data_IF_838135860877
#
_entry.id   IF_838135860877
#
_cell.length_a   1.000
_cell.length_b   1.000
_cell.length_c   1.000
_cell.angle_alpha   90.00
_cell.angle_beta   90.00
_cell.angle_gamma   90.00
#
_symmetry.space_group_name_H-M   'P 1'
#
loop_
_entity.id
_entity.type
_entity.pdbx_description
1 polymer ?
#
# COMPACT_ATOMS: atom_id res chain seq x y z
N UNK A 1 3.38 20.33 -18.98
CA UNK A 1 2.96 20.37 -17.71
C UNK A 1 0.97 21.26 -17.73
N UNK A 2 0.51 21.20 -16.87
CA UNK A 2 -0.55 22.20 -16.72
C UNK A 2 -1.03 22.39 -15.50
N UNK A 3 -0.82 23.87 -15.53
CA UNK A 3 -2.07 24.40 -14.49
C UNK A 3 -3.29 25.43 -14.70
N UNK A 4 -3.40 25.32 -13.09
CA UNK A 4 -5.08 25.54 -13.34
C UNK A 4 -5.85 27.13 -13.71
N UNK A 5 -6.29 27.25 -14.38
CA UNK A 5 -7.35 28.30 -14.54
C UNK A 5 -8.36 28.66 -13.66
N UNK A 6 -8.23 30.18 -14.45
CA UNK A 6 -9.54 30.66 -13.30
C UNK A 6 -9.80 30.85 -11.56
N UNK A 7 -8.57 30.84 -11.03
CA UNK A 7 -7.98 30.59 -9.67
C UNK A 7 -6.36 31.24 -10.13
N UNK A 8 -5.90 31.91 -8.97
CA UNK A 8 -4.64 32.24 -8.40
C UNK A 8 -3.83 30.74 -8.69
N UNK A 9 -2.63 31.19 -9.30
CA UNK A 9 -1.85 29.18 -9.68
C UNK A 9 -0.63 29.24 -8.67
N UNK A 10 -0.92 28.97 -7.62
CA UNK A 10 0.02 28.79 -6.67
C UNK A 10 1.80 28.19 -7.41
N UNK A 11 3.02 28.53 -7.28
CA UNK A 11 4.54 27.86 -7.33
C UNK A 11 4.81 28.16 -5.57
N UNK A 12 5.27 26.93 -5.64
CA UNK A 12 6.44 26.73 -4.78
C UNK A 12 7.56 26.21 -4.66
N UNK A 13 8.23 26.11 -3.47
CA UNK A 13 9.78 25.00 -3.67
C UNK A 13 10.86 25.10 -2.06
N UNK A 14 11.98 25.29 -2.56
CA UNK A 14 12.76 25.61 -1.74
C UNK A 14 13.84 26.43 -1.94
N UNK A 15 14.57 26.88 -1.17
CA UNK A 15 15.60 27.59 -1.77
C UNK A 15 16.37 28.16 -0.33
N UNK A 16 17.24 28.72 -0.75
CA UNK A 16 17.99 29.52 0.78
C UNK A 16 17.33 30.26 1.17
N UNK A 17 17.69 30.26 2.73
CA UNK A 17 16.97 30.95 3.76
C UNK A 17 17.25 32.14 3.37
N UNK A 18 15.91 33.60 3.60
CA UNK A 18 16.34 35.01 3.19
C UNK A 18 17.22 35.52 2.19
N UNK A 19 16.82 34.27 1.04
CA UNK A 19 17.40 34.67 -0.51
C UNK A 19 15.88 35.08 -1.07
N UNK A 20 15.94 35.81 -2.34
CA UNK A 20 15.10 35.98 -3.27
C UNK A 20 14.93 35.11 -4.32
N UNK A 21 13.66 34.59 -4.29
CA UNK A 21 12.83 34.17 -5.37
C UNK A 21 11.99 34.91 -6.77
N UNK A 22 12.32 35.02 -7.80
CA UNK A 22 11.45 35.79 -8.72
C UNK A 22 10.94 34.83 -9.68
N UNK A 23 9.63 34.59 -9.60
CA UNK A 23 8.85 33.71 -10.80
C UNK A 23 7.92 34.41 -12.11
N UNK A 24 7.95 34.21 -13.02
CA UNK A 24 7.30 34.46 -13.98
C UNK A 24 6.75 33.67 -15.12
N UNK A 25 5.68 33.54 -15.82
CA UNK A 25 4.70 33.50 -16.11
C UNK A 25 3.79 33.87 -17.04
N UNK A 26 3.67 33.90 -18.46
CA UNK A 26 2.94 34.67 -19.31
C UNK A 26 2.91 35.96 -19.19
N UNK A 27 3.93 36.27 -19.08
CA UNK A 27 3.88 37.87 -18.97
C UNK A 27 3.86 38.70 -17.90
N UNK A 28 3.74 37.76 -16.50
CA UNK A 28 3.43 38.13 -15.44
C UNK A 28 5.13 38.03 -14.51
N UNK A 29 5.34 39.07 -13.33
CA UNK A 29 6.35 38.25 -12.86
C UNK A 29 6.30 38.78 -11.28
N UNK A 30 6.19 37.63 -10.14
CA UNK A 30 6.49 38.05 -9.16
C UNK A 30 7.54 38.09 -8.28
N UNK A 31 7.83 38.39 -7.16
CA UNK A 31 8.97 38.18 -6.38
C UNK A 31 8.71 37.47 -4.93
N UNK A 32 9.49 36.92 -3.84
CA UNK A 32 8.95 36.86 -2.92
C UNK A 32 10.54 36.39 -2.27
N UNK A 33 10.55 36.54 -0.91
CA UNK A 33 11.69 36.46 0.35
C UNK A 33 11.36 35.28 0.77
N UNK A 34 12.59 34.21 0.42
CA UNK A 34 12.67 32.67 1.35
C UNK A 34 12.66 32.63 2.61
N UNK A 35 11.58 32.25 3.48
CA UNK A 35 11.25 31.97 5.18
C UNK A 35 12.50 31.44 5.31
N UNK A 36 12.42 31.76 6.63
CA UNK A 36 13.76 30.91 7.86
C UNK A 36 13.54 29.70 7.94
N UNK A 37 12.82 29.03 7.25
CA UNK A 37 12.96 27.50 6.96
C UNK A 37 13.39 26.88 5.36
N UNK A 38 13.77 28.23 4.67
CA UNK A 38 14.34 27.86 3.74
C UNK A 38 13.09 27.42 2.03
N UNK A 39 11.65 27.71 3.08
CA UNK A 39 10.64 27.44 1.86
C UNK A 39 9.58 28.98 1.09
N UNK A 40 9.22 28.57 -0.08
CA UNK A 40 9.02 29.61 -0.49
C UNK A 40 7.97 29.69 -1.07
N UNK A 41 6.54 30.16 -1.01
CA UNK A 41 5.27 30.21 -1.91
C UNK A 41 4.72 31.71 -2.94
N UNK A 42 4.40 31.79 -3.59
CA UNK A 42 4.08 32.92 -4.90
C UNK A 42 2.88 32.27 -5.35
N UNK A 43 2.31 33.05 -5.05
CA UNK A 43 0.68 32.87 -6.09
C UNK A 43 0.80 33.89 -6.93
N UNK A 44 0.81 33.67 -8.38
CA UNK A 44 0.45 33.83 -9.46
C UNK A 44 -1.04 34.22 -10.08
N UNK A 45 -1.36 35.40 -10.50
CA UNK A 45 -2.39 35.66 -10.74
C UNK A 45 -3.27 34.73 -11.87
N UNK A 46 -4.33 34.97 -12.29
CA UNK A 46 -5.22 33.79 -12.90
C UNK A 46 -4.69 33.89 -14.43
N UNK A 47 -4.50 32.81 -15.04
CA UNK A 47 -3.98 33.44 -16.85
C UNK A 47 -5.24 31.92 -17.28
N UNK A 48 -5.97 32.80 -18.56
CA UNK A 48 -6.77 32.03 -19.11
C UNK A 48 -6.00 30.77 -20.01
N UNK A 49 -6.82 30.00 -20.05
CA UNK A 49 -6.56 28.40 -20.58
C UNK A 49 -5.99 28.72 -22.00
N UNK A 50 -5.09 27.92 -22.17
CA UNK A 50 -3.96 28.21 -23.55
C UNK A 50 -2.49 27.35 -23.25
N UNK A 51 -2.03 28.40 -23.98
CA UNK A 51 -0.49 27.74 -23.87
C UNK A 51 0.18 27.03 -25.23
N UNK A 52 1.13 26.50 -25.43
CA UNK A 52 2.62 26.62 -24.15
C UNK A 52 3.08 27.55 -24.03
N UNK A 53 3.37 27.82 -22.51
CA UNK A 53 3.96 28.75 -22.02
C UNK A 53 5.42 28.49 -21.37
N UNK A 54 6.24 29.34 -20.90
CA UNK A 54 7.42 29.03 -20.10
C UNK A 54 7.09 29.42 -18.91
N UNK A 55 7.54 28.45 -18.16
CA UNK A 55 7.44 29.08 -16.32
C UNK A 55 9.39 29.17 -15.85
N UNK A 56 9.41 30.61 -15.81
CA UNK A 56 10.88 30.73 -15.08
C UNK A 56 10.64 31.16 -13.80
N UNK A 57 11.56 30.24 -12.83
CA UNK A 57 11.71 30.44 -11.84
C UNK A 57 13.34 30.54 -11.25
N UNK A 58 13.68 32.06 -10.83
CA UNK A 58 15.13 32.58 -10.36
C UNK A 58 15.31 33.04 -9.59
N UNK A 59 16.22 33.00 -8.55
CA UNK A 59 16.58 32.95 -7.43
C UNK A 59 18.39 32.73 -7.50
N UNK A 60 19.09 31.84 -6.90
CA UNK A 60 20.77 31.84 -6.68
C UNK A 60 20.94 30.61 -7.98
N UNK A 61 20.34 30.05 -8.30
CA UNK A 61 19.75 29.32 -9.90
C UNK A 61 18.81 29.52 -10.64
N UNK A 62 18.34 29.77 -11.67
CA UNK A 62 17.25 29.94 -12.41
C UNK A 62 17.02 28.37 -13.29
N UNK A 63 15.68 27.93 -13.47
CA UNK A 63 15.08 27.19 -13.71
C UNK A 63 14.00 27.31 -14.64
N UNK A 64 14.21 26.89 -15.85
CA UNK A 64 12.74 27.28 -17.16
C UNK A 64 12.76 25.64 -17.26
N UNK A 65 11.03 26.08 -17.07
CA UNK A 65 9.99 24.67 -17.62
C UNK A 65 9.05 25.88 -18.97
N UNK A 66 9.55 24.58 -19.44
CA UNK A 66 8.71 24.69 -20.97
C UNK A 66 7.37 24.11 -21.22
N UNK A 67 7.28 24.61 -22.26
CA UNK A 67 5.79 23.69 -22.24
C UNK A 67 4.61 23.62 -21.05
N UNK A 68 4.51 24.80 -20.79
CA UNK A 68 3.23 24.84 -19.54
C UNK A 68 2.25 25.09 -20.49
N UNK A 69 0.92 24.25 -19.81
CA UNK A 69 -0.03 24.38 -20.82
C UNK A 69 -0.93 25.12 -19.16
N UNK A 70 -1.80 26.01 -19.34
CA UNK A 70 -2.78 26.55 -18.58
C UNK A 70 -4.58 25.67 -18.98
N UNK A 71 -5.28 25.18 -18.46
CA UNK A 71 -6.35 24.57 -18.27
C UNK A 71 -7.09 24.08 -17.17
N UNK A 72 -7.74 23.34 -16.98
CA UNK A 72 -8.10 22.13 -15.99
C UNK A 72 -7.61 21.15 -15.33
N UNK A 73 -6.87 20.89 -13.95
CA UNK A 73 -6.75 20.33 -13.85
C UNK A 73 -7.02 19.37 -12.46
N UNK A 74 -7.18 17.89 -12.39
CA UNK A 74 -7.98 16.78 -12.01
C UNK A 74 -7.10 16.10 -10.92
N UNK A 75 -7.35 15.67 -9.99
CA UNK A 75 -6.82 14.46 -9.33
C UNK A 75 -7.61 13.36 -9.09
N UNK A 76 -7.26 12.23 -9.88
CA UNK A 76 -7.63 11.03 -9.91
C UNK A 76 -7.29 10.45 -9.16
N UNK A 77 -7.95 9.80 -7.90
CA UNK A 77 -7.80 8.41 -7.19
C UNK A 77 -8.70 7.39 -6.54
N UNK A 78 -8.40 6.92 -5.69
CA UNK A 78 -8.90 5.48 -5.60
C UNK A 78 -7.99 4.64 -5.38
N UNK A 79 -8.61 3.48 -5.14
CA UNK A 79 -7.78 2.17 -5.39
C UNK A 79 -7.84 1.47 -6.67
N UNK A 80 -7.75 0.28 -6.83
CA UNK A 80 -7.92 -0.45 -7.96
C UNK A 80 -8.59 -0.30 -9.44
N UNK A 81 -9.78 0.27 -9.27
CA UNK A 81 -10.69 0.53 -9.70
C UNK A 81 -10.49 1.91 -10.86
N UNK A 82 -9.58 2.77 -9.52
CA UNK A 82 -8.87 4.38 -10.56
C UNK A 82 -7.71 4.04 -11.30
N UNK A 83 -6.96 3.15 -11.01
CA UNK A 83 -5.53 2.37 -10.78
C UNK A 83 -5.85 1.86 -12.26
N UNK A 84 -7.10 1.35 -12.51
CA UNK A 84 -6.70 0.35 -13.71
C UNK A 84 -6.38 0.80 -15.10
N UNK A 85 -6.03 0.74 -15.56
CA UNK A 85 -4.50 1.52 -16.97
C UNK A 85 -5.49 0.82 -18.15
N UNK A 86 -4.69 1.76 -18.97
CA UNK A 86 -5.59 0.94 -20.18
C UNK A 86 -5.65 -0.39 -20.82
N UNK A 87 -4.01 -0.64 -20.96
CA UNK A 87 -3.89 -1.57 -20.74
C UNK A 87 -3.20 -2.40 -19.60
N UNK A 88 -4.18 -2.33 -19.02
CA UNK A 88 -3.75 -3.64 -17.82
C UNK A 88 -3.65 -5.04 -17.74
N UNK A 89 -3.08 -6.01 -17.18
CA UNK A 89 -3.20 -7.02 -17.55
C UNK A 89 -4.51 -8.06 -16.79
N UNK A 90 -4.16 -7.59 -15.40
CA UNK A 90 -5.55 -7.71 -14.52
C UNK A 90 -7.09 -7.10 -14.72
N UNK A 91 -7.22 -6.47 -15.72
CA UNK A 91 -8.02 -6.06 -16.32
C UNK A 91 -8.02 -4.28 -17.22
N UNK A 92 -8.87 -4.18 -18.03
CA UNK A 92 -8.88 -3.30 -19.12
C UNK A 92 -10.21 -3.41 -19.72
N UNK A 93 -10.46 -1.71 -20.04
CA UNK A 93 -11.72 -1.54 -20.61
C UNK A 93 -11.92 -2.39 -22.12
N UNK A 94 -12.56 -2.51 -22.37
CA UNK A 94 -13.66 -3.59 -24.08
C UNK A 94 -12.69 -2.92 -25.15
N UNK A 95 -12.41 -1.54 -25.24
CA UNK A 95 -12.31 -1.23 -26.37
C UNK A 95 -10.57 -0.27 -26.54
N UNK A 96 -9.63 -1.26 -25.49
CA UNK A 96 -8.74 -0.65 -24.99
C UNK A 96 -7.46 -0.45 -26.18
N UNK A 97 -7.36 -1.35 -27.02
CA UNK A 97 -6.64 -1.31 -28.20
C UNK A 97 -6.83 -0.06 -29.15
N UNK A 98 -8.17 0.88 -29.89
CA UNK A 98 -8.67 1.41 -30.21
C UNK A 98 -8.29 3.11 -29.07
N UNK A 99 -8.56 2.81 -27.64
CA UNK A 99 -8.41 3.89 -27.43
C UNK A 99 -7.28 4.22 -27.35
N UNK A 100 -5.52 3.03 -27.14
CA UNK A 100 -4.30 3.31 -27.39
C UNK A 100 -4.20 3.87 -28.79
N UNK A 101 -4.82 3.33 -29.76
CA UNK A 101 -3.93 3.94 -31.27
C UNK A 101 -4.64 5.27 -31.54
N UNK A 102 -5.87 5.49 -31.15
CA UNK A 102 -6.18 7.08 -31.43
C UNK A 102 -6.04 8.19 -29.96
N UNK A 103 -5.04 7.79 -29.21
CA UNK A 103 -5.15 8.53 -27.98
C UNK A 103 -4.03 10.10 -28.43
N UNK A 104 -4.36 10.57 -29.21
CA UNK A 104 -3.55 11.64 -29.72
C UNK A 104 -4.17 13.33 -29.26
N UNK A 105 -3.96 13.40 -27.95
CA UNK A 105 -4.29 14.40 -27.53
C UNK A 105 -3.42 15.13 -26.63
N UNK A 106 -2.20 16.02 -27.23
CA UNK A 106 -1.22 16.83 -26.98
C UNK A 106 -1.65 17.62 -25.79
N UNK A 107 -3.13 18.24 -25.97
CA UNK A 107 -3.25 18.93 -24.62
C UNK A 107 -4.09 18.36 -23.58
N UNK A 108 -3.93 16.98 -23.59
CA UNK A 108 -4.29 16.69 -22.26
C UNK A 108 -3.12 16.06 -21.85
N UNK A 109 -2.40 16.48 -20.41
CA UNK A 109 -1.46 15.61 -19.78
C UNK A 109 -1.83 15.12 -18.60
N UNK A 110 -0.87 13.68 -18.64
CA UNK A 110 -0.72 12.71 -17.40
C UNK A 110 0.36 13.07 -16.57
N UNK A 111 0.14 12.79 -15.66
CA UNK A 111 0.87 12.68 -14.50
C UNK A 111 0.45 11.41 -13.37
N UNK A 112 1.94 10.98 -13.24
CA UNK A 112 1.27 9.67 -12.46
C UNK A 112 2.53 10.01 -10.98
N UNK A 113 1.98 9.65 -10.09
CA UNK A 113 2.74 9.60 -8.74
C UNK A 113 3.15 8.44 -8.39
N UNK A 114 3.97 8.13 -8.44
CA UNK A 114 4.92 7.21 -7.54
C UNK A 114 3.98 6.61 -6.34
N UNK A 115 4.19 5.17 -6.02
CA UNK A 115 3.92 4.84 -4.70
C UNK A 115 4.43 4.83 -3.83
N UNK A 116 4.09 5.72 -2.59
CA UNK A 116 4.83 6.02 -1.25
C UNK A 116 3.90 5.66 0.07
N UNK A 117 4.29 5.66 0.63
CA UNK A 117 3.67 5.31 1.80
C UNK A 117 4.47 6.11 2.81
N UNK A 118 4.14 6.92 3.54
CA UNK A 118 5.00 8.09 4.77
C UNK A 118 4.42 8.16 6.21
N UNK A 119 4.68 7.68 7.23
CA UNK A 119 4.15 8.00 8.60
C UNK A 119 3.91 9.47 9.03
N UNK A 120 4.51 10.07 8.45
CA UNK A 120 4.61 12.41 8.58
C UNK A 120 4.60 12.38 7.13
N UNK A 121 3.78 13.45 7.12
CA UNK A 121 3.20 14.35 6.15
C UNK A 121 4.70 14.49 5.06
N UNK A 122 4.75 14.39 4.07
CA UNK A 122 6.03 14.56 2.97
C UNK A 122 5.74 15.79 2.02
N UNK A 123 6.86 16.58 1.92
CA UNK A 123 6.90 17.99 0.83
C UNK A 123 7.25 17.40 -0.57
N UNK A 124 7.45 16.09 -0.39
CA UNK A 124 8.01 16.03 -2.13
C UNK A 124 7.60 14.29 -2.59
N UNK A 125 7.30 13.56 -3.81
CA UNK A 125 7.41 12.54 -4.15
C UNK A 125 7.93 11.93 -5.24
N UNK A 126 7.91 11.29 -5.73
CA UNK A 126 8.60 10.52 -6.95
C UNK A 126 7.71 10.04 -8.12
N UNK A 127 8.06 10.72 -9.04
CA UNK A 127 7.15 10.62 -10.56
C UNK A 127 8.02 10.83 -11.62
N UNK A 128 7.44 9.99 -12.86
CA UNK A 128 8.03 10.32 -14.09
C UNK A 128 7.92 11.64 -14.80
N UNK A 129 7.25 12.33 -14.25
CA UNK A 129 6.89 13.67 -14.44
C UNK A 129 5.65 13.96 -15.26
N UNK A 130 5.18 14.82 -16.21
CA UNK A 130 4.34 15.15 -17.30
C UNK A 130 4.64 14.92 -18.31
N UNK A 131 3.70 13.55 -18.78
CA UNK A 131 3.56 13.32 -20.35
C UNK A 131 2.51 13.63 -21.15
N UNK A 132 2.74 14.05 -22.62
CA UNK A 132 1.84 14.09 -23.31
C UNK A 132 0.97 12.93 -23.43
N UNK A 133 -0.52 13.21 -23.79
CA UNK A 133 -1.45 12.15 -24.13
C UNK A 133 -1.09 11.54 -25.47
N UNK A 134 -0.70 10.16 -25.55
CA UNK A 134 -0.05 9.72 -26.84
C UNK A 134 -0.53 8.35 -27.01
N UNK A 135 -0.66 7.80 -27.91
CA UNK A 135 0.02 6.13 -27.86
C UNK A 135 0.41 5.80 -27.41
N UNK A 136 2.05 6.42 -26.99
CA UNK A 136 3.25 6.09 -26.56
C UNK A 136 3.24 5.62 -24.92
N UNK A 137 2.02 6.66 -24.32
CA UNK A 137 2.03 7.04 -22.91
C UNK A 137 0.81 6.27 -22.34
N UNK A 138 -0.36 6.65 -22.84
CA UNK A 138 -1.46 6.16 -22.32
C UNK A 138 -1.95 4.76 -21.71
N UNK A 139 -0.92 3.56 -22.16
CA UNK A 139 -1.41 2.51 -21.90
C UNK A 139 -1.22 1.92 -20.44
N UNK A 140 -0.27 2.80 -20.00
CA UNK A 140 0.28 2.58 -18.43
C UNK A 140 -0.86 3.88 -17.26
N UNK A 141 -1.58 5.01 -18.14
CA UNK A 141 -2.41 5.37 -17.19
C UNK A 141 -3.81 5.39 -17.12
N UNK A 142 -4.43 5.32 -15.75
CA UNK A 142 -5.86 4.87 -15.58
C UNK A 142 -6.67 5.68 -16.82
N UNK A 143 -7.47 4.32 -17.06
CA UNK A 143 -8.71 4.52 -17.97
C UNK A 143 -9.71 5.54 -17.30
N UNK A 144 -9.76 5.15 -16.72
CA UNK A 144 -11.12 6.38 -15.83
C UNK A 144 -10.75 7.60 -15.70
N UNK A 145 -9.33 7.82 -15.71
CA UNK A 145 -8.89 9.23 -15.80
C UNK A 145 -8.95 9.69 -16.74
N UNK A 146 -8.08 8.92 -17.72
CA UNK A 146 -8.12 9.20 -19.08
C UNK A 146 -9.45 9.21 -19.51
N UNK A 147 -10.65 8.49 -19.72
CA UNK A 147 -11.78 8.75 -20.78
C UNK A 147 -12.64 9.91 -19.91
N UNK A 148 -12.43 10.32 -18.68
CA UNK A 148 -13.06 11.55 -18.23
C UNK A 148 -12.50 12.61 -18.34
N UNK A 149 -10.70 13.04 -19.13
CA UNK A 149 -10.13 14.20 -19.30
C UNK A 149 -10.21 14.43 -20.64
N UNK A 150 -10.82 13.11 -21.66
CA UNK A 150 -10.96 13.38 -22.66
C UNK A 150 -12.07 13.72 -23.38
N UNK A 151 -13.50 13.46 -22.33
CA UNK A 151 -14.60 13.93 -22.41
C UNK A 151 -14.76 15.39 -22.07
N UNK A 152 -13.95 15.93 -21.32
CA UNK A 152 -13.59 17.51 -20.39
C UNK A 152 -13.18 17.97 -21.93
N UNK A 153 -12.10 17.60 -22.04
CA UNK A 153 -11.00 18.12 -23.61
C UNK A 153 -12.07 18.39 -24.83
N UNK A 154 -12.81 17.64 -24.96
CA UNK A 154 -14.28 17.82 -26.16
C UNK A 154 -14.83 18.55 -25.59
N UNK A 155 -15.82 18.62 -24.57
CA UNK A 155 -16.49 19.11 -23.86
C UNK A 155 -16.24 21.01 -23.66
N UNK A 156 -15.33 21.44 -23.31
CA UNK A 156 -14.38 22.10 -22.68
C UNK A 156 -13.94 22.74 -23.70
N UNK A 157 -12.88 22.28 -24.66
CA UNK A 157 -12.26 22.54 -25.53
C UNK A 157 -10.75 23.58 -24.68
N UNK A 158 -10.43 22.96 -23.69
CA UNK A 158 -9.11 23.97 -23.18
C UNK A 158 -8.18 22.71 -22.82
N UNK A 159 -7.00 22.66 -22.53
CA UNK A 159 -5.89 21.86 -21.49
C UNK A 159 -6.37 21.07 -20.39
N UNK A 160 -5.84 19.88 -20.77
CA UNK A 160 -6.67 19.06 -18.85
C UNK A 160 -5.33 18.19 -18.63
N UNK A 161 -5.13 18.23 -17.32
CA UNK A 161 -4.11 17.76 -16.31
C UNK A 161 -4.57 16.92 -15.44
N UNK A 162 -4.04 15.54 -15.84
CA UNK A 162 -5.04 14.43 -14.85
C UNK A 162 -3.74 13.92 -13.83
N UNK A 163 -3.53 14.16 -12.61
CA UNK A 163 -2.77 13.45 -12.11
C UNK A 163 -3.69 12.73 -11.13
N UNK A 164 -2.86 11.15 -11.37
CA UNK A 164 -3.23 9.71 -10.97
C UNK A 164 -2.30 9.57 -9.70
N UNK A 165 -3.56 9.39 -8.93
CA UNK A 165 -2.64 9.07 -7.26
C UNK A 165 -3.30 8.17 -6.71
N UNK A 166 -3.62 6.60 -7.60
CA UNK A 166 -4.25 5.90 -7.19
C UNK A 166 -3.20 4.46 -6.88
N UNK A 167 -3.89 3.44 -5.58
CA UNK A 167 -2.99 2.77 -5.05
C UNK A 167 -4.37 1.12 -4.68
N UNK A 168 -4.09 0.23 -5.72
CA UNK A 168 -5.09 -1.00 -5.49
C UNK A 168 -5.23 -1.96 -4.20
N UNK A 169 -6.47 -2.11 -3.31
CA UNK A 169 -6.47 -2.93 -2.75
C UNK A 169 -6.58 -1.66 -0.92
N UNK A 170 -6.90 -0.57 -1.33
CA UNK A 170 -6.31 0.73 -0.28
C UNK A 170 -7.69 1.01 0.33
N UNK A 171 -7.95 1.03 1.52
CA UNK A 171 -8.77 1.43 2.33
C UNK A 171 -8.70 2.96 2.41
N UNK A 172 -9.95 3.67 2.65
CA UNK A 172 -10.43 5.06 2.62
C UNK A 172 -9.71 5.78 3.65
N UNK A 173 -9.29 5.25 5.07
CA UNK A 173 -8.15 5.77 6.22
C UNK A 173 -7.24 5.73 5.65
N UNK A 174 -6.22 5.41 4.55
CA UNK A 174 -5.09 5.42 4.41
C UNK A 174 -4.18 6.80 3.60
N UNK A 175 -6.05 7.40 2.99
CA UNK A 175 -5.87 8.48 2.10
C UNK A 175 -6.56 9.74 2.59
N UNK A 176 -6.70 9.95 4.02
CA UNK A 176 -7.27 10.95 5.08
C UNK A 176 -6.39 11.42 5.93
N UNK A 177 -6.04 12.57 6.06
CA UNK A 177 -4.81 12.75 6.96
C UNK A 177 -5.43 12.63 8.27
N UNK A 178 -4.07 12.64 9.56
CA UNK A 178 -3.94 12.26 10.89
C UNK A 178 -5.06 13.12 11.44
N UNK A 179 -5.30 14.21 11.37
CA UNK A 179 -6.08 15.11 12.18
C UNK A 179 -7.46 15.07 11.87
N UNK A 180 -8.35 14.46 10.71
CA UNK A 180 -9.58 14.40 10.66
C UNK A 180 -9.49 13.17 10.87
N UNK A 181 -8.65 12.08 11.16
CA UNK A 181 -9.04 10.96 11.35
C UNK A 181 -9.58 10.28 12.91
N UNK A 182 -8.39 11.45 13.55
CA UNK A 182 -8.43 12.05 14.93
C UNK A 182 -9.61 12.30 15.64
N UNK A 183 -10.21 12.64 14.83
CA UNK A 183 -12.25 13.14 15.55
C UNK A 183 -12.97 11.53 15.07
N UNK A 184 -12.54 10.60 15.02
CA UNK A 184 -13.23 9.26 14.64
C UNK A 184 -12.28 7.95 15.91
N UNK A 185 -13.43 8.03 16.92
CA UNK A 185 -12.72 7.40 18.15
C UNK A 185 -12.05 6.16 18.09
N UNK A 186 -12.47 5.47 17.24
CA UNK A 186 -11.33 4.23 16.63
C UNK A 186 -10.40 4.25 15.78
N UNK A 187 -9.79 5.08 15.65
CA UNK A 187 -8.48 5.47 15.22
C UNK A 187 -7.88 6.22 15.61
N UNK A 188 -8.20 6.71 17.03
CA UNK A 188 -6.72 7.73 18.08
C UNK A 188 -5.80 6.91 17.66
N UNK A 189 -5.71 5.68 18.66
CA UNK A 189 -4.49 5.02 19.68
C UNK A 189 -3.87 4.77 17.99
N UNK A 190 -3.99 4.28 16.88
CA UNK A 190 -3.37 3.73 15.88
C UNK A 190 -2.92 5.30 15.32
N UNK A 191 -3.54 6.74 15.29
CA UNK A 191 -2.90 7.73 14.44
C UNK A 191 -1.46 7.82 15.77
N UNK A 192 -2.62 8.19 17.00
CA UNK A 192 -0.82 7.90 17.91
C UNK A 192 -0.08 7.50 18.29
N UNK A 193 0.08 5.94 17.50
CA UNK A 193 1.26 5.01 17.69
C UNK A 193 1.99 5.18 16.41
N UNK A 194 1.69 5.97 14.85
CA UNK A 194 2.24 6.11 13.77
C UNK A 194 3.24 7.52 14.44
N UNK A 195 3.53 8.37 15.46
CA UNK A 195 3.96 9.31 15.77
C UNK A 195 5.07 8.71 17.10
N UNK A 196 5.15 7.57 17.25
CA UNK A 196 6.13 7.30 18.17
C UNK A 196 7.57 6.75 17.64
N UNK A 197 8.41 7.09 18.46
CA UNK A 197 9.74 6.76 17.81
C UNK A 197 10.15 5.38 17.67
N UNK A 198 11.13 5.31 17.28
CA UNK A 198 11.82 3.41 17.74
C UNK A 198 11.64 3.12 18.93
N UNK A 199 12.19 3.47 19.73
CA UNK A 199 12.15 3.11 21.27
C UNK A 199 10.56 2.82 21.76
N UNK A 200 9.70 4.10 21.84
CA UNK A 200 8.57 4.24 22.11
C UNK A 200 7.85 2.94 21.27
N UNK A 201 8.01 2.56 19.95
CA UNK A 201 7.68 1.15 19.05
C UNK A 201 7.65 0.37 19.89
N UNK A 202 9.43 0.21 20.17
CA UNK A 202 9.32 -1.20 20.83
C UNK A 202 8.84 -1.35 22.56
N UNK A 203 8.94 -0.55 22.99
CA UNK A 203 7.92 -0.73 24.63
C UNK A 203 6.58 -1.06 24.12
N UNK A 204 5.71 -0.17 23.58
CA UNK A 204 4.38 -0.28 23.05
C UNK A 204 4.27 -1.56 22.24
N UNK A 205 5.09 -2.32 21.52
CA UNK A 205 4.83 -3.81 21.17
C UNK A 205 5.21 -4.53 21.69
N UNK A 206 6.05 -4.33 23.19
CA UNK A 206 6.07 -5.04 24.34
C UNK A 206 5.04 -5.04 25.35
N UNK A 207 3.81 -4.24 25.22
CA UNK A 207 2.90 -3.90 25.96
C UNK A 207 1.50 -4.70 25.19
N UNK A 208 1.40 -4.67 23.68
CA UNK A 208 0.66 -4.48 22.80
C UNK A 208 0.52 -6.19 22.43
N UNK A 209 1.33 -6.68 22.77
CA UNK A 209 1.38 -8.02 22.23
C UNK A 209 0.49 -8.68 23.63
N UNK A 210 -0.29 -8.26 24.33
CA UNK A 210 -0.76 -9.16 25.35
C UNK A 210 -2.16 -9.87 24.44
N UNK A 211 -2.94 -9.45 23.80
CA UNK A 211 -3.79 -10.31 22.53
C UNK A 211 -3.50 -11.34 21.48
N UNK A 212 -1.81 -10.59 20.86
CA UNK A 212 -1.36 -11.79 20.43
C UNK A 212 -1.02 -13.08 20.71
N UNK A 213 -0.10 -12.37 22.20
CA UNK A 213 0.47 -13.57 23.34
C UNK A 213 -0.94 -14.62 23.45
N UNK A 214 -2.04 -13.86 24.22
CA UNK A 214 -3.27 -14.73 24.40
C UNK A 214 -3.51 -15.28 23.02
N UNK A 215 -3.53 -15.08 21.97
CA UNK A 215 -4.14 -16.21 20.97
C UNK A 215 -3.11 -17.09 20.25
N UNK A 216 -1.84 -16.85 20.46
CA UNK A 216 -0.76 -17.89 20.35
C UNK A 216 -1.06 -19.03 21.37
N UNK A 217 -1.21 -18.67 22.99
CA UNK A 217 -1.57 -19.34 23.79
C UNK A 217 -2.53 -20.58 23.33
N UNK A 218 -3.74 -19.61 22.68
CA UNK A 218 -4.81 -20.40 22.79
C UNK A 218 -4.41 -21.62 21.69
N UNK A 219 -3.89 -21.19 20.49
CA UNK A 219 -3.06 -21.76 19.61
C UNK A 219 -2.70 -23.57 20.04
N UNK A 220 -1.44 -22.90 20.65
CA UNK A 220 -0.40 -23.90 21.52
C UNK A 220 -1.26 -24.76 22.44
N UNK A 221 -2.21 -24.23 23.07
CA UNK A 221 -3.01 -25.01 24.02
C UNK A 221 -4.12 -25.81 23.21
N UNK A 222 -4.82 -25.41 22.37
CA UNK A 222 -5.48 -26.55 20.97
C UNK A 222 -4.50 -27.27 20.06
N UNK A 223 -3.20 -26.94 20.16
CA UNK A 223 -2.56 -27.65 18.91
C UNK A 223 -1.91 -28.76 19.98
N UNK A 224 -1.86 -28.64 21.76
CA UNK A 224 -1.39 -29.95 22.49
C UNK A 224 -2.19 -30.73 22.80
N UNK A 225 -3.86 -29.92 23.16
CA UNK A 225 -4.86 -31.19 23.16
C UNK A 225 -5.06 -32.25 22.21
N UNK A 226 -4.42 -31.46 20.88
CA UNK A 226 -5.07 -32.22 19.64
C UNK A 226 -4.45 -33.38 19.28
N UNK A 227 -3.16 -33.39 20.62
CA UNK A 227 -2.09 -34.20 20.24
C UNK A 227 -0.56 -33.73 19.16
N UNK A 228 -1.07 -32.57 18.56
CA UNK A 228 -0.02 -32.52 17.44
C UNK A 228 1.52 -32.55 17.88
N UNK A 229 1.31 -31.11 18.94
CA UNK A 229 3.02 -31.43 19.69
C UNK A 229 3.36 -32.48 20.07
N UNK A 230 2.52 -33.31 20.78
CA UNK A 230 3.00 -34.29 21.07
C UNK A 230 4.08 -35.67 20.28
N UNK A 231 3.16 -35.27 18.96
CA UNK A 231 4.16 -36.29 17.65
C UNK A 231 5.67 -36.21 17.76
N UNK A 232 6.34 -34.66 18.41
CA UNK A 232 7.63 -34.73 18.69
C UNK A 232 8.34 -34.12 17.34
N UNK A 233 8.08 -33.75 15.88
CA UNK A 233 8.56 -33.70 14.42
C UNK A 233 9.40 -32.37 14.96
N UNK A 234 9.02 -31.28 15.85
CA UNK A 234 10.10 -30.41 16.19
C UNK A 234 11.43 -31.10 16.69
N UNK A 235 11.66 -32.04 17.73
CA UNK A 235 12.44 -32.70 18.08
C UNK A 235 13.89 -32.94 16.88
N UNK A 236 14.82 -31.75 17.46
CA UNK A 236 16.44 -32.57 16.32
C UNK A 236 16.41 -33.71 16.08
N UNK A 237 17.07 -34.10 14.88
CA UNK A 237 17.10 -35.81 15.23
C UNK A 237 15.60 -36.50 14.64
N UNK A 238 14.99 -35.92 14.47
CA UNK A 238 13.59 -36.69 13.86
C UNK A 238 13.86 -36.96 12.48
N UNK A 239 13.11 -38.43 12.37
CA UNK A 239 13.40 -39.19 11.02
C UNK A 239 11.94 -38.60 10.67
N UNK A 240 12.30 -38.12 9.56
CA UNK A 240 11.40 -37.67 8.39
C UNK A 240 11.69 -38.22 6.89
N UNK A 241 12.25 -39.23 6.84
CA UNK A 241 12.67 -39.55 5.19
C UNK A 241 11.28 -40.43 4.46
N UNK A 242 10.13 -40.17 5.85
CA UNK A 242 8.87 -40.49 5.24
C UNK A 242 7.80 -39.35 4.63
N UNK A 243 8.69 -38.12 5.18
CA UNK A 243 7.77 -37.37 4.92
C UNK A 243 7.51 -36.53 3.02
N UNK A 244 6.66 -36.18 2.80
CA UNK A 244 6.80 -36.23 1.32
C UNK A 244 7.58 -34.43 1.00
N UNK A 245 7.78 -34.19 -0.23
CA UNK A 245 8.29 -33.10 -0.50
C UNK A 245 7.27 -31.57 -1.47
N UNK A 246 7.97 -30.81 -0.78
CA UNK A 246 6.98 -29.61 -1.65
C UNK A 246 8.03 -28.64 -1.96
N UNK A 247 8.47 -27.33 -2.58
CA UNK A 247 9.30 -26.27 -3.14
C UNK A 247 8.71 -24.95 -1.99
N UNK A 248 9.92 -24.55 -1.53
CA UNK A 248 9.57 -23.40 -1.01
C UNK A 248 10.75 -22.19 -1.81
N UNK A 249 10.21 -20.51 -1.86
CA UNK A 249 9.00 -20.49 -1.85
C UNK A 249 8.13 -20.71 -2.61
N UNK A 250 6.87 -21.24 -2.43
CA UNK A 250 5.72 -21.40 -3.26
C UNK A 250 4.88 -21.57 -1.95
N UNK A 251 3.27 -21.31 -2.56
CA UNK A 251 1.95 -21.90 -1.89
C UNK A 251 2.13 -23.31 -2.06
N UNK A 252 1.59 -24.32 -1.23
CA UNK A 252 0.98 -25.65 -2.02
C UNK A 252 0.03 -25.65 -2.80
N UNK A 253 -1.06 -24.60 -2.38
CA UNK A 253 -1.87 -24.37 -3.52
C UNK A 253 -1.14 -24.33 -5.08
N UNK A 254 -0.39 -23.96 -5.22
CA UNK A 254 0.10 -23.68 -6.91
C UNK A 254 1.24 -24.97 -7.14
N UNK A 255 1.02 -25.66 -6.10
CA UNK A 255 2.01 -26.99 -5.98
C UNK A 255 0.99 -28.30 -6.03
N UNK A 256 -0.46 -27.94 -6.59
CA UNK A 256 -1.22 -28.90 -6.64
C UNK A 256 -1.84 -29.75 -4.95
N UNK A 257 -1.59 -28.84 -3.96
CA UNK A 257 -1.86 -28.95 -2.92
C UNK A 257 -2.84 -28.55 -2.26
N UNK A 258 -4.20 -28.93 -1.89
CA UNK A 258 -5.26 -28.31 -1.37
C UNK A 258 -5.42 -28.83 -0.21
N UNK A 259 -4.99 -28.17 1.00
CA UNK A 259 -4.75 -28.26 2.22
C UNK A 259 -5.11 -27.18 3.08
N UNK A 260 -6.43 -27.15 4.30
CA UNK A 260 -6.59 -26.16 5.04
C UNK A 260 -5.85 -27.22 6.38
N UNK A 261 -5.40 -26.44 6.99
CA UNK A 261 -5.04 -26.98 8.67
C UNK A 261 -3.48 -26.82 8.91
N UNK A 262 -2.81 -28.08 9.85
CA UNK A 262 -1.38 -27.98 9.91
C UNK A 262 -0.94 -28.69 8.93
N UNK A 263 0.37 -27.93 8.85
CA UNK A 263 1.30 -28.27 7.72
C UNK A 263 2.37 -28.05 8.54
N UNK A 264 3.52 -29.54 9.13
CA UNK A 264 4.96 -29.68 9.70
C UNK A 264 5.96 -29.33 8.28
N UNK A 265 6.58 -28.41 8.02
CA UNK A 265 7.49 -28.51 7.04
C UNK A 265 8.85 -28.20 8.06
N UNK A 266 9.93 -28.72 6.97
CA UNK A 266 11.78 -29.44 7.88
C UNK A 266 12.60 -29.29 6.49
N UNK A 267 13.49 -28.79 7.02
CA UNK A 267 14.92 -28.62 6.55
C UNK A 267 15.88 -28.88 6.66
N UNK A 268 16.67 -29.66 6.43
CA UNK A 268 18.11 -29.77 6.66
C UNK A 268 19.06 -28.88 5.86
N UNK A 269 20.31 -27.87 6.93
CA UNK A 269 21.00 -27.31 6.41
C UNK A 269 22.12 -27.49 6.97
N UNK A 270 23.19 -27.12 6.49
CA UNK A 270 24.80 -26.99 6.96
C UNK A 270 25.50 -25.82 6.91
N UNK A 271 25.42 -25.39 8.32
CA UNK A 271 26.04 -24.19 8.84
C UNK A 271 27.88 -23.80 8.77
N UNK A 272 28.44 -23.51 7.75
CA UNK A 272 29.67 -23.16 7.87
C UNK A 272 30.51 -23.15 9.19
N UNK A 273 31.65 -23.80 9.27
CA UNK A 273 32.35 -23.72 10.60
C UNK A 273 32.53 -22.52 10.79
N UNK A 274 32.91 -21.48 9.98
CA UNK A 274 33.22 -19.94 10.52
C UNK A 274 32.07 -19.26 10.82
N UNK A 275 31.04 -19.51 10.96
CA UNK A 275 29.53 -19.19 11.55
C UNK A 275 28.92 -19.86 13.03
N UNK A 276 30.42 -20.41 13.89
CA UNK A 276 30.30 -21.26 14.90
C UNK A 276 30.58 -20.05 15.86
N UNK A 277 30.09 -20.29 17.17
CA UNK A 277 29.79 -18.92 17.83
C UNK A 277 29.03 -17.44 17.40
N UNK A 278 28.56 -17.53 16.38
CA UNK A 278 27.50 -15.90 15.91
C UNK A 278 26.08 -16.27 15.53
N UNK A 279 25.52 -15.22 16.50
CA UNK A 279 23.78 -15.16 16.40
C UNK A 279 23.69 -15.03 14.77
N UNK A 280 22.84 -15.90 14.63
CA UNK A 280 22.14 -16.13 13.19
C UNK A 280 20.50 -15.51 13.16
N UNK A 281 20.35 -14.94 11.55
CA UNK A 281 18.54 -14.40 11.47
C UNK A 281 18.19 -15.12 10.32
N UNK A 282 17.47 -15.99 10.67
CA UNK A 282 16.66 -17.00 10.48
C UNK A 282 15.65 -15.85 9.33
N UNK A 283 15.42 -15.75 8.00
CA UNK A 283 14.55 -15.27 7.33
C UNK A 283 13.64 -16.72 6.54
N UNK A 284 12.59 -16.72 6.50
CA UNK A 284 11.31 -16.83 5.89
C UNK A 284 10.61 -16.77 5.17
N UNK A 285 10.56 -15.74 4.64
CA UNK A 285 10.10 -14.63 3.52
C UNK A 285 8.30 -14.58 4.40
N UNK A 286 7.16 -14.38 3.55
CA UNK A 286 6.14 -14.33 3.92
C UNK A 286 5.90 -15.51 4.41
N UNK A 287 4.70 -15.69 5.72
CA UNK A 287 4.18 -17.46 5.64
C UNK A 287 2.45 -17.36 6.36
N UNK A 288 1.53 -17.75 5.95
CA UNK A 288 0.18 -17.96 5.53
C UNK A 288 -0.11 -18.99 6.88
N UNK A 289 -0.72 -19.17 7.74
CA UNK A 289 -1.31 -17.83 8.76
C UNK A 289 -0.47 -17.81 9.54
N UNK A 290 -0.49 -18.57 10.74
CA UNK A 290 0.78 -18.33 11.59
C UNK A 290 1.50 -19.68 11.48
N UNK A 291 3.15 -19.33 12.27
CA UNK A 291 3.88 -20.30 12.42
C UNK A 291 4.21 -20.25 13.71
N UNK A 292 4.75 -21.55 14.30
CA UNK A 292 6.00 -21.58 15.17
C UNK A 292 7.16 -22.40 14.35
N UNK A 293 8.52 -21.79 15.17
CA UNK A 293 9.59 -22.26 14.15
C UNK A 293 10.45 -22.73 14.96
N UNK A 294 11.15 -23.59 14.97
CA UNK A 294 12.37 -24.53 15.88
C UNK A 294 13.32 -24.44 14.85
N UNK A 295 14.37 -24.19 15.79
CA UNK A 295 16.17 -24.68 15.31
C UNK A 295 16.61 -25.71 16.11
N UNK A 296 17.27 -26.64 15.72
CA UNK A 296 17.69 -27.33 16.18
C UNK A 296 16.82 -28.19 17.71
N UNK A 297 15.28 -28.68 17.04
CA UNK A 297 14.77 -28.18 18.86
C UNK A 297 14.16 -27.49 19.16
N UNK A 298 15.11 -26.39 19.77
CA UNK A 298 14.79 -25.43 20.28
C UNK A 298 13.60 -24.28 19.74
N UNK A 299 12.26 -24.14 20.28
CA UNK A 299 12.18 -22.63 19.65
C UNK A 299 12.31 -21.38 19.32
N UNK A 300 12.81 -21.06 18.06
CA UNK A 300 13.04 -19.66 17.85
C UNK A 300 11.74 -18.62 17.73
N UNK A 301 11.00 -19.16 17.41
CA UNK A 301 9.90 -17.82 17.42
C UNK A 301 8.83 -18.27 16.84
N UNK A 302 7.37 -17.79 17.01
CA UNK A 302 5.99 -17.93 16.58
C UNK A 302 5.66 -16.28 16.27
N UNK A 303 4.74 -16.84 15.22
CA UNK A 303 4.02 -15.30 14.50
C UNK A 303 2.49 -15.63 14.01
N UNK A 304 1.49 -14.80 14.36
CA UNK A 304 0.44 -14.70 13.57
C UNK A 304 0.24 -13.92 12.22
N UNK A 305 -0.02 -13.95 11.06
CA UNK A 305 -0.09 -13.11 10.31
C UNK A 305 -0.10 -13.62 8.90
N UNK A 306 -0.93 -13.17 8.06
CA UNK A 306 -1.25 -13.61 6.62
C UNK A 306 -0.13 -12.81 5.82
N UNK A 307 0.87 -13.38 5.35
CA UNK A 307 1.61 -12.87 4.44
C UNK A 307 2.70 -12.11 5.22
N UNK A 308 2.69 -11.62 6.79
CA UNK A 308 3.40 -11.18 7.41
C UNK A 308 5.20 -11.76 6.98
N UNK A 309 6.41 -11.18 7.25
CA UNK A 309 7.51 -11.67 7.00
C UNK A 309 7.97 -12.26 8.00
N UNK A 310 8.41 -13.66 8.21
CA UNK A 310 8.98 -14.41 9.33
C UNK A 310 10.52 -14.13 9.45
N UNK A 311 10.83 -13.45 10.66
CA UNK A 311 12.62 -13.04 10.56
C UNK A 311 12.56 -13.67 12.21
N UNK A 312 14.00 -14.43 12.69
CA UNK A 312 13.65 -15.14 13.72
C UNK A 312 15.37 -14.75 14.09
N UNK A 313 15.35 -14.32 15.49
CA UNK A 313 17.31 -14.61 16.23
C UNK A 313 17.35 -16.13 16.53
N UNK A 314 18.37 -16.76 16.30
CA UNK A 314 19.19 -17.87 16.17
C UNK A 314 20.31 -17.76 16.88
N UNK A 315 20.45 -18.00 18.27
CA UNK A 315 20.87 -17.85 19.66
C UNK A 315 22.24 -18.74 18.95
N UNK A 316 23.93 -18.68 19.31
CA UNK A 316 24.83 -19.28 18.90
C UNK A 316 24.78 -20.56 19.21
N UNK A 317 24.27 -20.48 20.87
CA UNK A 317 24.13 -21.70 21.28
C UNK A 317 23.68 -22.91 21.34
N UNK A 318 22.10 -22.70 20.05
CA UNK A 318 21.56 -23.70 19.21
C UNK A 318 22.38 -24.31 18.36
N UNK A 319 23.36 -23.42 17.61
CA UNK A 319 24.56 -24.27 16.46
C UNK A 319 25.17 -25.73 16.82
N UNK A 320 24.71 -26.17 15.73
CA UNK A 320 25.43 -27.56 16.22
C UNK A 320 26.94 -27.78 14.92
N UNK A 321 27.81 -28.56 14.81
CA UNK A 321 28.84 -28.13 13.94
C UNK A 321 27.84 -29.51 12.90
N UNK A 322 28.36 -28.94 11.82
CA UNK A 322 27.80 -29.70 10.14
C UNK A 322 26.20 -29.17 10.33
N UNK A 323 25.45 -30.47 10.47
CA UNK A 323 24.31 -30.68 10.10
C UNK A 323 23.29 -29.86 11.30
N UNK A 324 22.20 -28.92 10.72
CA UNK A 324 21.20 -28.80 11.49
C UNK A 324 19.99 -28.17 10.62
N UNK A 325 19.27 -28.07 11.43
CA UNK A 325 17.28 -28.46 11.05
C UNK A 325 16.85 -27.17 11.63
N UNK A 326 16.06 -26.86 10.78
CA UNK A 326 14.89 -25.73 10.31
C UNK A 326 13.36 -26.83 10.36
N UNK A 327 12.63 -26.87 11.39
CA UNK A 327 11.44 -27.17 11.79
C UNK A 327 10.05 -26.31 12.11
N UNK A 328 9.68 -26.27 10.85
CA UNK A 328 8.59 -24.87 10.87
C UNK A 328 7.04 -26.02 10.94
N UNK A 329 6.18 -25.90 11.94
CA UNK A 329 4.85 -25.86 11.97
C UNK A 329 4.14 -25.02 11.78
N UNK A 330 3.56 -24.66 10.53
CA UNK A 330 2.40 -23.79 9.82
C UNK A 330 0.85 -24.13 9.95
N UNK A 331 -0.20 -23.28 10.48
CA UNK A 331 -1.45 -23.37 10.54
C UNK A 331 -2.20 -22.70 9.75
N UNK A 332 -2.52 -22.85 8.50
CA UNK A 332 -3.18 -22.38 7.64
C UNK A 332 -4.86 -22.88 7.89
N UNK A 333 -5.38 -21.12 8.19
CA UNK A 333 -6.72 -21.20 8.68
C UNK A 333 -7.40 -21.04 7.50
N UNK A 334 -7.09 -20.57 6.15
CA UNK A 334 -8.31 -20.78 5.00
C UNK A 334 -7.16 -20.24 3.25
N UNK A 335 -7.74 -20.15 2.24
CA UNK A 335 -7.34 -20.21 1.11
C UNK A 335 -5.80 -20.17 0.79
N UNK A 336 -4.58 -19.86 0.55
CA UNK A 336 -3.87 -20.16 0.11
C UNK A 336 -2.23 -20.41 1.57
N UNK A 337 -1.74 -21.47 1.55
CA UNK A 337 -0.89 -21.50 3.00
C UNK A 337 0.44 -21.82 2.57
N UNK A 338 1.66 -21.89 3.29
CA UNK A 338 3.08 -22.40 3.08
C UNK A 338 4.17 -20.97 3.40
N UNK A 339 4.84 -21.19 2.57
CA UNK A 339 6.13 -20.27 2.87
C UNK A 339 6.37 -19.80 1.70
N UNK A 340 6.15 -18.50 1.14
CA UNK A 340 5.84 -18.00 -0.19
C UNK A 340 6.69 -16.71 -0.03
N UNK A 341 6.92 -16.38 -1.61
CA UNK A 341 7.74 -15.18 -2.11
C UNK A 341 8.83 -14.81 -2.97
N UNK A 342 9.79 -13.99 -3.01
CA UNK A 342 10.76 -13.76 -3.19
C UNK A 342 12.07 -14.43 -2.51
N UNK A 343 13.06 -15.27 -3.71
CA UNK A 343 13.66 -16.43 -3.57
C UNK A 343 14.56 -16.05 -2.44
N UNK A 344 15.05 -14.18 -2.32
CA UNK A 344 16.28 -13.97 -1.82
C UNK A 344 15.43 -13.60 -0.07
N UNK A 345 14.34 -13.75 -0.05
CA UNK A 345 13.71 -13.49 0.99
C UNK A 345 13.83 -15.07 2.51
N UNK A 346 14.18 -15.81 1.41
CA UNK A 346 14.19 -17.30 2.24
C UNK A 346 15.82 -17.26 2.46
N UNK A 347 16.07 -17.35 3.61
CA UNK A 347 17.85 -17.44 3.65
C UNK A 347 18.16 -17.10 5.22
N UNK A 348 19.30 -17.63 5.78
CA UNK A 348 19.84 -17.42 6.50
C UNK A 348 21.15 -17.26 6.94
N UNK A 349 21.30 -16.32 7.84
CA UNK A 349 23.14 -15.12 7.93
C UNK A 349 23.01 -14.75 9.36
N UNK A 350 24.80 -14.36 9.44
CA UNK A 350 24.93 -13.64 10.61
C UNK A 350 25.08 -12.32 10.01
N UNK A 351 25.11 -11.32 11.17
CA UNK A 351 25.55 -9.63 10.30
C UNK A 351 26.19 -9.28 9.23
N UNK A 352 27.44 -10.33 9.11
CA UNK A 352 28.51 -9.66 8.07
C UNK A 352 28.37 -11.01 7.43
N UNK A 353 27.80 -11.92 7.19
CA UNK A 353 28.31 -13.21 6.07
C UNK A 353 26.91 -12.85 5.32
N UNK A 354 27.49 -13.83 4.20
CA UNK A 354 26.91 -13.99 2.70
C UNK A 354 25.64 -14.86 3.09
N UNK A 355 24.22 -14.47 2.88
CA UNK A 355 23.13 -14.93 3.29
C UNK A 355 23.71 -16.61 2.57
N UNK A 356 23.45 -17.85 3.34
CA UNK A 356 22.65 -19.09 2.75
C UNK A 356 20.81 -19.03 2.54
N UNK A 357 21.16 -19.38 0.98
CA UNK A 357 19.79 -19.39 0.62
C UNK A 357 18.64 -21.04 0.78
N UNK A 358 17.96 -20.73 1.61
CA UNK A 358 16.95 -22.26 1.93
C UNK A 358 16.09 -22.16 1.02
N UNK A 359 16.18 -21.99 -0.46
CA UNK A 359 15.67 -22.03 -1.54
C UNK A 359 15.43 -23.77 -1.96
N UNK A 360 14.47 -24.37 -2.63
CA UNK A 360 13.95 -25.01 -3.00
C UNK A 360 13.43 -26.53 -2.10
N UNK A 361 13.29 -27.69 -2.43
CA UNK A 361 12.78 -28.67 -1.40
C UNK A 361 13.17 -28.78 0.15
N UNK A 362 11.87 -28.88 0.68
CA UNK A 362 11.37 -29.00 1.83
C UNK A 362 10.61 -30.30 1.90
N UNK A 363 10.80 -30.70 3.32
CA UNK A 363 10.14 -32.31 4.07
C UNK A 363 8.79 -31.55 4.30
N UNK A 364 7.57 -32.15 3.86
CA UNK A 364 6.25 -31.90 4.79
C UNK A 364 5.56 -33.02 5.15
N UNK A 365 4.57 -33.14 6.06
CA UNK A 365 3.80 -33.91 6.39
C UNK A 365 2.80 -33.12 7.70
N UNK A 366 1.15 -33.50 6.56
CA UNK A 366 -0.34 -32.96 7.11
C UNK A 366 -0.48 -33.50 8.06
N UNK A 367 -1.22 -32.73 9.82
CA UNK A 367 -1.93 -33.14 10.91
C UNK A 367 -3.57 -32.67 10.26
N UNK A 368 -3.91 -34.12 11.00
CA UNK A 368 -5.53 -33.32 10.46
C UNK A 368 -5.97 -32.57 11.81
N UNK A 369 -5.88 -31.26 11.65
CA UNK A 369 -6.35 -30.11 13.02
C UNK A 369 -7.35 -28.99 12.38
N UNK A 370 -8.67 -29.11 12.85
CA UNK A 370 -9.81 -27.85 12.71
C UNK A 370 -9.50 -26.64 12.79
N UNK A 371 -8.96 -26.18 11.95
CA UNK A 371 -9.03 -24.14 12.86
C UNK A 371 -10.17 -23.89 13.12
N UNK A 372 -11.12 -24.27 12.56
CA UNK A 372 -12.26 -23.06 13.04
C UNK A 372 -12.59 -23.36 14.95
N UNK A 373 -12.26 -24.59 15.03
CA UNK A 373 -12.06 -24.07 16.62
C UNK A 373 -11.13 -22.98 17.68
N UNK A 374 -10.67 -22.13 16.78
CA UNK A 374 -9.68 -21.52 17.18
C UNK A 374 -10.45 -19.84 16.95
N UNK A 375 -9.93 -18.90 18.47
CA UNK A 375 -10.65 -17.40 18.17
C UNK A 375 -10.17 -16.85 16.63
N UNK A 376 -10.33 -15.94 16.54
CA UNK A 376 -9.95 -15.00 15.69
C UNK A 376 -8.92 -14.69 15.91
N UNK A 377 -7.42 -14.32 15.36
CA UNK A 377 -6.01 -14.04 15.65
C UNK A 377 -6.48 -12.36 16.15
N UNK A 378 -6.20 -12.06 16.72
CA UNK A 378 -5.77 -10.37 17.00
C UNK A 378 -4.97 -10.03 16.11
N UNK A 379 -5.43 -8.85 15.37
CA UNK A 379 -4.98 -8.24 13.86
C UNK A 379 -5.30 -9.53 12.91
N UNK A 380 -6.38 -9.93 12.41
CA UNK A 380 -6.53 -9.96 11.00
C UNK A 380 -7.36 -8.99 10.38
N UNK A 381 -6.07 -8.44 9.75
CA UNK A 381 -5.70 -8.87 8.30
C UNK A 381 -4.25 -8.43 8.48
N UNK A 382 -3.52 -9.01 7.72
CA UNK A 382 -2.70 -8.52 6.74
C UNK A 382 -3.16 -6.81 6.23
N UNK A 383 -3.11 -5.93 7.37
CA UNK A 383 -3.03 -4.58 7.03
C UNK A 383 -2.13 -4.33 6.15
N UNK A 384 -1.82 -4.67 4.42
CA UNK A 384 -0.89 -4.50 3.60
C UNK A 384 -0.27 -2.97 4.21
N UNK A 385 0.88 -2.63 4.17
CA UNK A 385 1.27 -1.19 4.65
C UNK A 385 0.60 -0.20 4.62
N UNK A 386 -0.15 0.25 2.84
CA UNK A 386 -0.39 0.76 2.84
C UNK A 386 -1.77 0.98 3.10
N UNK A 387 -2.39 0.20 3.95
CA UNK A 387 -3.47 0.38 4.38
C UNK A 387 -3.78 1.19 5.93
N UNK A 388 -2.32 1.17 6.59
CA UNK A 388 -2.39 2.22 7.47
C UNK A 388 -2.42 3.26 7.56
N UNK A 389 -3.36 3.92 8.55
CA UNK A 389 -4.63 5.32 8.57
C UNK A 389 -3.64 6.01 7.99
N UNK A 390 -3.57 7.38 7.22
CA UNK A 390 -2.93 8.22 6.75
C UNK A 390 -1.80 8.33 6.14
N UNK A 391 -1.37 6.79 5.84
CA UNK A 391 0.42 6.72 5.11
C UNK A 391 0.17 7.06 3.62
N UNK A 392 -0.82 6.87 3.31
CA UNK A 392 -1.03 7.53 1.55
C UNK A 392 -1.33 8.38 1.30
N UNK A 393 -2.17 9.39 2.32
CA UNK A 393 -2.15 10.98 2.53
C UNK A 393 -0.67 11.38 2.50
N UNK A 394 -0.01 11.39 3.49
CA UNK A 394 1.11 11.69 3.79
C UNK A 394 2.56 11.34 2.92
N UNK A 395 1.96 10.45 1.89
CA UNK A 395 3.07 10.15 0.82
C UNK A 395 2.82 10.47 -0.25
N UNK A 396 1.67 10.31 -0.95
CA UNK A 396 0.92 10.55 -2.27
C UNK A 396 0.44 12.28 -2.18
N UNK A 397 -0.73 12.15 -1.29
CA UNK A 397 -1.74 13.81 -1.61
C UNK A 397 -0.60 15.03 -0.57
N UNK A 398 -0.35 14.73 0.22
CA UNK A 398 0.28 15.75 1.02
C UNK A 398 1.41 16.52 0.09
N UNK A 399 2.09 15.90 -0.68
CA UNK A 399 2.90 16.32 -1.53
C UNK A 399 2.48 17.17 -2.94
N UNK A 400 1.23 17.00 -3.25
CA UNK A 400 0.44 17.93 -3.86
C UNK A 400 -0.03 18.86 -3.90
N UNK A 401 -0.14 19.20 -2.16
CA UNK A 401 -0.69 20.12 -1.78
C UNK A 401 0.74 21.69 -2.21
N UNK A 402 0.16 22.72 -2.11
CA UNK A 402 -1.12 23.20 -2.72
C UNK A 402 -1.27 23.42 -4.08
N UNK A 403 -1.08 22.09 -4.81
CA UNK A 403 -1.65 22.49 -6.54
C UNK A 403 -2.77 23.11 -6.69
N UNK A 404 -2.62 24.36 -7.78
CA UNK A 404 -4.18 24.58 -8.05
C UNK A 404 -4.90 23.32 -8.63
N UNK A 405 -6.01 23.03 -8.39
CA UNK A 405 -6.69 22.10 -9.24
C UNK A 405 -8.46 22.43 -9.66
N UNK A 406 -9.42 21.82 -10.25
CA UNK A 406 -10.52 21.80 -10.66
C UNK A 406 -11.34 21.38 -9.49
N UNK A 407 -11.13 19.99 -9.58
CA UNK A 407 -11.78 18.77 -8.47
C UNK A 407 -10.90 17.90 -8.69
N UNK A 408 -11.89 16.66 -7.94
CA UNK A 408 -11.39 15.11 -7.44
C UNK A 408 -12.31 14.71 -7.80
N UNK A 409 -11.94 13.16 -8.67
CA UNK A 409 -12.74 11.68 -8.95
C UNK A 409 -12.04 11.12 -8.22
N UNK A 410 -13.01 10.42 -7.82
CA UNK A 410 -12.64 9.29 -6.88
C UNK A 410 -13.01 8.04 -7.22
N UNK A 411 -12.22 6.74 -7.32
CA UNK A 411 -13.10 5.34 -7.50
C UNK A 411 -12.63 4.77 -6.96
N UNK A 412 -13.22 3.87 -5.37
CA UNK A 412 -13.29 2.90 -4.37
C UNK A 412 -13.04 1.53 -5.34
N UNK A 413 -12.69 0.99 -5.09
CA UNK A 413 -13.12 -0.65 -5.16
C UNK A 413 -13.38 -1.87 -3.96
N UNK A 414 -13.23 -2.53 -3.59
CA UNK A 414 -13.69 -3.63 -2.77
C UNK A 414 -13.30 -3.09 -1.07
N UNK A 415 -12.13 -2.43 -0.71
CA UNK A 415 -11.74 -2.46 0.05
C UNK A 415 -12.87 -1.29 0.66
N UNK A 416 -12.96 -1.82 2.02
CA UNK A 416 -14.13 -1.03 3.72
C UNK A 416 -15.78 -2.07 2.93
N UNK A 417 -15.90 -2.60 1.98
CA UNK A 417 -16.92 -3.14 1.28
C UNK A 417 -17.49 -3.74 2.75
N UNK A 418 -17.06 -4.59 3.75
CA UNK A 418 -17.45 -5.40 4.39
C UNK A 418 -17.60 -4.35 5.82
N UNK A 419 -17.06 -2.69 6.46
CA UNK A 419 -17.23 -2.29 7.39
C UNK A 419 -18.08 -0.51 6.21
N UNK A 420 -19.26 -1.05 5.96
CA UNK A 420 -20.20 0.24 4.84
C UNK A 420 -20.77 1.23 6.15
N UNK A 421 -21.31 1.26 7.30
CA UNK A 421 -21.15 2.29 8.48
C UNK A 421 -20.29 3.03 8.77
N UNK A 422 -18.96 2.30 8.98
CA UNK A 422 -17.97 3.07 9.27
C UNK A 422 -17.48 3.82 8.04
N UNK A 423 -17.51 3.49 6.56
CA UNK A 423 -16.99 4.04 5.87
C UNK A 423 -18.09 5.02 5.42
N UNK A 424 -19.34 5.23 5.47
CA UNK A 424 -20.18 6.49 5.67
C UNK A 424 -19.59 7.46 6.10
N UNK A 425 -19.02 6.94 7.66
CA UNK A 425 -17.90 8.35 8.10
C UNK A 425 -17.29 8.85 7.77
N UNK A 426 -16.23 7.69 7.14
CA UNK A 426 -14.54 7.94 6.93
C UNK A 426 -15.08 8.27 5.42
N UNK A 427 -15.64 8.15 4.46
CA UNK A 427 -15.97 8.30 3.14
C UNK A 427 -15.91 10.39 2.94
N UNK A 428 -17.20 10.61 3.73
CA UNK A 428 -17.45 12.06 4.21
C UNK A 428 -16.10 12.66 4.81
N UNK A 429 -15.71 12.41 5.59
CA UNK A 429 -14.43 12.63 6.07
C UNK A 429 -13.61 12.82 5.31
N UNK A 430 -12.69 11.87 4.28
CA UNK A 430 -11.89 12.10 3.89
C UNK A 430 -12.22 13.15 2.82
N UNK A 431 -13.54 13.23 2.09
CA UNK A 431 -13.54 14.72 1.24
C UNK A 431 -13.79 15.89 1.39
N UNK A 432 -14.60 16.01 3.10
CA UNK A 432 -14.25 17.65 3.53
C UNK A 432 -12.97 17.20 4.10
N UNK A 433 -12.18 16.65 4.74
CA UNK A 433 -10.67 16.64 4.63
C UNK A 433 -10.01 17.18 3.50
N UNK A 434 -10.13 16.69 2.14
CA UNK A 434 -9.47 16.99 0.71
C UNK A 434 -9.64 18.69 0.52
N UNK A 435 -11.21 18.90 0.92
CA UNK A 435 -11.58 20.46 1.03
C UNK A 435 -10.60 21.49 1.45
N UNK A 436 -10.59 21.01 2.78
CA UNK A 436 -9.84 21.99 3.89
C UNK A 436 -8.32 21.92 3.91
N UNK A 437 -7.58 21.03 3.36
CA UNK A 437 -6.36 20.94 3.12
C UNK A 437 -5.86 21.61 2.09
N UNK A 438 -6.64 21.62 1.02
CA UNK A 438 -6.28 21.99 -0.58
C UNK A 438 -6.30 23.73 -0.56
N UNK A 439 -7.61 24.08 0.52
CA UNK A 439 -8.02 25.81 0.43
C UNK A 439 -8.36 26.11 -0.37
N UNK A 440 -9.07 25.42 -1.38
CA UNK A 440 -9.84 26.00 -2.85
C UNK A 440 -11.33 25.83 -2.80
N UNK A 441 -11.65 25.68 -1.81
CA UNK A 441 -13.04 26.16 -1.53
C UNK A 441 -13.68 24.35 -1.22
N UNK A 442 -15.25 24.26 -1.77
CA UNK A 442 -15.84 22.60 -1.36
C UNK A 442 -16.03 22.21 -3.51
N UNK A 443 -14.46 22.56 -3.26
CA UNK A 443 -14.15 21.96 -5.31
C UNK A 443 -15.54 21.01 -5.27
N UNK A 444 -15.61 20.27 -6.48
CA UNK A 444 -16.04 19.17 -7.01
C UNK A 444 -15.54 18.16 -6.70
N UNK A 445 -16.53 17.20 -5.92
CA UNK A 445 -15.80 15.74 -5.67
C UNK A 445 -16.48 14.74 -6.59
N UNK A 446 -16.27 14.07 -7.10
CA UNK A 446 -16.64 13.48 -7.98
C UNK A 446 -16.68 11.63 -7.65
N UNK A 447 -17.42 10.86 -7.93
CA UNK A 447 -16.95 9.73 -7.33
C UNK A 447 -18.38 8.46 -7.96
N UNK A 448 -17.73 7.38 -8.24
CA UNK A 448 -17.99 6.15 -9.04
C UNK A 448 -18.78 5.11 -7.85
N UNK A 449 -19.79 4.97 -7.77
CA UNK A 449 -20.50 3.64 -6.77
C UNK A 449 -19.59 2.35 -7.47
N UNK A 450 -19.48 2.04 -6.20
CA UNK A 450 -19.15 0.31 -6.57
C UNK A 450 -19.76 -0.37 -7.99
N UNK A 451 -19.51 -0.57 -8.85
CA UNK A 451 -19.94 -2.05 -9.83
C UNK A 451 -20.28 -2.94 -9.72
N UNK A 452 -21.30 -3.54 -10.06
CA UNK A 452 -21.89 -4.89 -9.66
C UNK A 452 -20.32 -6.14 -10.18
N UNK A 453 -20.14 -6.69 -9.02
CA UNK A 453 -19.03 -8.08 -9.03
C UNK A 453 -20.03 -8.92 -8.34
N UNK A 454 -20.86 -9.44 -7.44
CA UNK A 454 -21.14 -10.22 -7.15
C UNK A 454 -22.27 -11.00 -8.00
N UNK A 455 -22.37 -12.14 -7.61
CA UNK A 455 -24.20 -12.90 -8.29
C UNK A 455 -24.87 -12.39 -8.42
N UNK A 456 -25.15 -11.68 -9.44
CA UNK A 456 -27.12 -11.50 -9.27
C UNK A 456 -28.19 -12.48 -9.15
N UNK A 457 -28.62 -11.90 -7.49
CA UNK A 457 -29.87 -12.29 -6.86
C UNK A 457 -31.27 -11.91 -7.51
N UNK A 458 -31.88 -13.24 -7.33
CA UNK A 458 -33.11 -13.15 -8.32
C UNK A 458 -34.52 -11.94 -7.22
N UNK A 459 -33.91 -12.00 -5.94
CA UNK A 459 -34.92 -11.34 -5.48
C UNK A 459 -33.57 -9.94 -4.24
N UNK A 460 -34.12 -8.91 -3.93
CA UNK A 460 -33.26 -8.09 -3.29
C UNK A 460 -33.11 -8.72 -1.76
N UNK A 461 -31.97 -8.83 -1.18
CA UNK A 461 -31.31 -8.90 -0.03
C UNK A 461 -30.60 -8.13 0.84
N UNK A 462 -30.34 -7.84 1.89
CA UNK A 462 -29.55 -7.28 2.71
C UNK A 462 -28.10 -7.56 2.54
N UNK A 463 -27.50 -7.11 2.10
CA UNK A 463 -25.84 -7.41 1.22
C UNK A 463 -25.00 -6.23 1.94
N UNK A 464 -23.68 -6.74 2.49
CA UNK A 464 -22.47 -5.23 2.20
C UNK A 464 -22.44 -4.56 1.64
N UNK A 465 -22.70 -5.33 0.49
CA UNK A 465 -22.90 -4.27 -1.29
C UNK A 465 -24.06 -3.38 -1.35
N UNK A 466 -24.94 -3.47 -1.18
CA UNK A 466 -25.64 -2.69 -1.13
C UNK A 466 -25.79 -1.20 -0.35
N UNK A 467 -25.17 -2.01 1.56
CA UNK A 467 -25.05 -1.06 2.22
C UNK A 467 -23.71 0.27 2.16
N UNK A 468 -22.87 -0.69 1.30
CA UNK A 468 -21.43 0.53 0.86
C UNK A 468 -21.94 1.63 -0.05
N UNK A 469 -23.03 1.22 -1.16
CA UNK A 469 -23.34 2.05 -1.99
C UNK A 469 -24.18 3.30 -1.48
N UNK A 470 -24.95 2.37 -0.84
CA UNK A 470 -26.12 3.68 0.09
C UNK A 470 -24.78 4.40 0.85
N UNK A 471 -24.15 3.91 1.40
CA UNK A 471 -22.58 4.83 2.22
C UNK A 471 -22.02 5.70 1.41
N UNK A 472 -22.08 5.44 -0.13
CA UNK A 472 -21.36 6.37 -0.56
C UNK A 472 -22.30 7.31 -1.39
N UNK A 473 -23.91 7.19 -1.43
CA UNK A 473 -24.83 7.98 -2.40
C UNK A 473 -24.60 9.15 -0.66
N UNK A 474 -25.03 8.52 0.36
CA UNK A 474 -25.57 9.58 1.67
C UNK A 474 -24.15 10.69 1.14
N UNK A 475 -22.64 10.57 0.76
CA UNK A 475 -21.54 11.68 0.76
C UNK A 475 -22.31 12.69 -0.08
N UNK A 476 -23.34 12.31 -1.27
CA UNK A 476 -24.18 13.54 -1.57
C UNK A 476 -24.51 14.82 -0.62
N UNK A 477 -24.90 14.36 0.59
CA UNK A 477 -25.76 15.14 1.55
C UNK A 477 -24.16 16.59 1.87
N UNK A 478 -23.55 16.06 1.60
CA UNK A 478 -21.62 17.45 1.57
C UNK A 478 -22.15 18.56 0.35
N UNK A 479 -21.85 19.66 1.13
CA UNK A 479 -22.12 20.45 0.17
C UNK A 479 -20.94 20.25 -1.21
#
# INVERSE_FOLDING_TARGET
>A
MVLQQKQDIPIWGTAKAGGEVIVSLNGQTKKIVVDTSGHWKVNLSPVVAGGPYELIISGEQSDTIKNVLVGEVWICSGQSNMEMAVEAEWGKIDNSKEEVANANYPNIRLFMVDKAMANTPQDNFTSSGWKECSPKTISEFSAVAYLFGRKLHKDLNVPIGLIETAWGGTVVEAWTNANSLKNINEFVDEIDALKLNQQEKREKELTYNKPQKAWINEVNEKLSDAGILAHGYNKYGYNSENWKTLEVPKTWEDQDIKFDGVMWVKKDITIPAEWQGKDLTLNLGPINDFDITWFNGEQVGSKPGVGMFRTYNIPKELLKDGKNEITVLILDIGNNGGIYGQPENVTISYSEGEPISLVGKWKYKTENFDPSILSHPPNWPGVSQQNRPTVLYNGMIKPLLPYGIRGAIWYQGESNADRAVQYQKLFKTLITNWREVWEQGDFPFLFVQLANFMPVKSEPSDEPWAHLREAQTMALDLP
#
